data_IF_857736956964
#
_entry.id   IF_857736956964
#
_cell.length_a   1.000
_cell.length_b   1.000
_cell.length_c   1.000
_cell.angle_alpha   90.00
_cell.angle_beta   90.00
_cell.angle_gamma   90.00
#
_symmetry.space_group_name_H-M   'P 1'
#
loop_
_entity.id
_entity.type
_entity.pdbx_description
1 polymer ?
#
# COMPACT_ATOMS: atom_id res chain seq x y z
N UNK A 1 4.11 15.80 3.61
CA UNK A 1 3.81 13.89 3.15
C UNK A 1 2.03 13.76 3.64
N UNK A 2 1.39 14.44 4.98
CA UNK A 2 0.21 14.24 5.27
C UNK A 2 -0.82 14.34 4.38
N UNK A 3 -1.12 15.09 3.50
CA UNK A 3 -1.80 15.19 2.80
C UNK A 3 -2.16 14.11 1.35
N UNK A 4 -0.69 13.68 1.04
CA UNK A 4 -0.48 12.67 0.24
C UNK A 4 -0.81 11.20 0.74
N UNK A 5 -0.72 11.20 1.76
CA UNK A 5 -1.06 10.10 2.84
C UNK A 5 -2.35 9.50 3.03
N UNK A 6 -3.05 10.46 2.45
CA UNK A 6 -4.39 10.48 2.50
C UNK A 6 -5.23 10.10 1.22
N UNK A 7 -4.39 9.86 0.26
CA UNK A 7 -4.63 9.59 -1.01
C UNK A 7 -5.02 8.43 -1.42
N UNK A 8 -6.15 7.35 -2.00
CA UNK A 8 -5.81 6.15 -2.47
C UNK A 8 -5.10 6.00 -3.10
N UNK A 9 -4.66 4.55 -3.69
CA UNK A 9 -3.24 4.11 -4.18
C UNK A 9 -3.68 4.75 -5.95
N UNK A 10 -4.68 4.75 -6.09
CA UNK A 10 -4.96 4.91 -7.57
C UNK A 10 -4.36 6.47 -7.44
N UNK A 11 -4.94 7.30 -6.82
CA UNK A 11 -5.01 8.96 -6.84
C UNK A 11 -3.28 9.09 -6.73
N UNK A 12 -3.19 8.15 -5.81
CA UNK A 12 -1.41 8.34 -5.40
C UNK A 12 -0.18 8.05 -6.51
N UNK A 13 -0.48 7.06 -7.62
CA UNK A 13 -0.01 6.58 -8.49
C UNK A 13 -0.19 8.35 -9.66
N UNK A 14 -1.65 8.51 -9.98
CA UNK A 14 -1.67 9.63 -10.72
C UNK A 14 -0.95 10.71 -10.52
N UNK A 15 -0.53 10.95 -9.27
CA UNK A 15 0.26 11.75 -8.56
C UNK A 15 1.50 11.68 -9.35
N UNK A 16 2.38 10.97 -8.94
CA UNK A 16 3.24 10.02 -8.94
C UNK A 16 3.95 10.31 -10.39
N UNK A 17 2.87 10.04 -11.46
CA UNK A 17 3.06 10.19 -13.27
C UNK A 17 3.38 11.81 -13.73
N UNK A 18 2.94 12.31 -12.70
CA UNK A 18 3.05 14.00 -13.21
C UNK A 18 4.01 14.71 -13.36
N UNK A 19 5.45 14.46 -12.98
CA UNK A 19 6.79 15.16 -13.11
C UNK A 19 7.52 14.19 -12.04
N UNK A 20 8.70 13.76 -12.41
CA UNK A 20 9.96 13.63 -11.37
C UNK A 20 10.02 13.81 -10.42
N UNK A 21 9.70 15.14 -9.86
CA UNK A 21 9.42 15.67 -8.44
C UNK A 21 8.49 14.76 -7.67
N UNK A 22 7.12 14.86 -8.37
CA UNK A 22 6.16 13.91 -7.70
C UNK A 22 6.75 12.61 -7.55
N UNK A 23 7.15 12.48 -8.68
CA UNK A 23 8.07 10.93 -8.44
C UNK A 23 8.71 10.58 -7.26
N UNK A 24 9.86 11.05 -6.87
CA UNK A 24 10.55 11.59 -6.07
C UNK A 24 9.82 11.35 -4.25
N UNK A 25 8.46 12.42 -4.66
CA UNK A 25 8.25 12.47 -3.41
C UNK A 25 7.30 11.26 -3.05
N UNK A 26 6.12 10.68 -3.81
CA UNK A 26 5.70 9.57 -3.88
C UNK A 26 7.03 8.49 -3.66
N UNK A 27 7.90 7.95 -3.97
CA UNK A 27 9.00 7.14 -3.99
C UNK A 27 9.66 7.40 -2.08
N UNK A 28 9.90 8.75 -1.38
CA UNK A 28 10.18 8.56 -0.56
C UNK A 28 9.09 8.44 0.50
N UNK A 29 8.01 8.12 0.30
CA UNK A 29 6.93 7.77 1.30
C UNK A 29 7.57 6.72 2.06
N UNK A 30 7.38 6.56 3.42
CA UNK A 30 7.78 5.09 3.92
C UNK A 30 7.00 3.98 4.02
N UNK A 31 5.54 4.19 3.77
CA UNK A 31 4.55 3.11 3.24
C UNK A 31 4.59 2.92 2.12
N UNK A 32 4.65 3.86 1.02
CA UNK A 32 4.84 3.24 -0.52
C UNK A 32 6.45 2.59 -0.74
N UNK A 33 7.29 2.93 -0.10
CA UNK A 33 8.91 2.27 -0.10
C UNK A 33 8.65 1.27 0.51
N UNK A 34 8.08 0.69 1.74
CA UNK A 34 8.07 -0.38 2.14
C UNK A 34 7.55 -1.52 1.39
N UNK A 35 6.04 -1.24 0.87
CA UNK A 35 5.05 -2.01 0.07
C UNK A 35 5.90 -2.44 -1.23
N UNK A 36 6.11 -1.42 -1.63
CA UNK A 36 6.98 -1.50 -3.43
C UNK A 36 8.42 -2.31 -3.03
N UNK A 37 9.11 -2.46 -1.81
CA UNK A 37 10.29 -3.03 -1.72
C UNK A 37 9.98 -5.12 -1.31
N UNK A 38 8.66 -5.35 -0.65
CA UNK A 38 8.45 -6.31 -0.46
C UNK A 38 7.29 -6.97 -1.01
N UNK A 39 6.39 -6.21 -1.28
CA UNK A 39 5.12 -6.81 -1.83
C UNK A 39 4.52 -5.72 -3.48
N UNK A 40 5.23 -6.05 -4.17
CA UNK A 40 4.85 -4.66 -5.14
C UNK A 40 3.13 -5.45 -6.39
N UNK A 41 3.59 -7.00 -5.97
CA UNK A 41 2.72 -7.18 -6.56
C UNK A 41 1.26 -6.79 -5.94
N UNK A 42 1.14 -6.94 -4.78
CA UNK A 42 -0.05 -5.94 -4.01
C UNK A 42 -0.86 -5.04 -4.86
N UNK A 43 0.18 -4.00 -5.17
CA UNK A 43 0.04 -2.83 -5.53
C UNK A 43 -0.72 -2.98 -7.18
N UNK A 44 0.02 -3.76 -7.87
CA UNK A 44 -0.34 -4.24 -9.29
C UNK A 44 -1.82 -5.15 -9.46
N UNK A 45 -1.89 -5.78 -8.29
CA UNK A 45 -2.88 -6.87 -8.20
C UNK A 45 -4.30 -5.73 -8.12
N UNK A 46 -3.94 -4.84 -7.03
CA UNK A 46 -5.22 -4.13 -6.98
C UNK A 46 -5.17 -2.80 -7.81
N UNK A 47 -4.35 -2.39 -8.98
CA UNK A 47 -4.44 -1.64 -10.04
C UNK A 47 -5.36 -2.85 -10.88
N UNK A 48 -4.90 -4.11 -11.19
CA UNK A 48 -5.63 -5.17 -12.23
C UNK A 48 -6.89 -5.34 -12.00
N UNK A 49 -7.69 -5.41 -10.73
CA UNK A 49 -8.84 -5.89 -10.04
C UNK A 49 -9.85 -4.63 -10.18
N UNK A 50 -9.24 -2.99 -10.35
CA UNK A 50 -9.71 -1.66 -10.21
C UNK A 50 -10.24 -1.71 -8.90
N UNK A 51 -9.51 -2.37 -7.74
CA UNK A 51 -9.56 -1.94 -6.22
C UNK A 51 -8.59 -0.77 -5.58
N UNK A 52 -7.72 -0.15 -6.29
CA UNK A 52 -6.89 0.56 -5.93
C UNK A 52 -7.34 1.70 -5.39
N UNK A 53 -8.44 2.64 -6.01
CA UNK A 53 -9.03 3.64 -5.36
C UNK A 53 -9.82 3.52 -4.24
N UNK A 54 -10.19 2.31 -3.23
CA UNK A 54 -11.12 2.09 -2.44
C UNK A 54 -10.42 2.29 -0.79
N UNK A 55 -8.67 2.25 -0.98
CA UNK A 55 -7.81 2.71 0.23
C UNK A 55 -6.77 3.15 -0.08
N UNK A 56 -5.77 3.93 0.72
CA UNK A 56 -4.30 4.55 0.95
C UNK A 56 -3.73 3.68 1.23
N UNK A 57 -2.26 3.82 0.72
CA UNK A 57 -0.90 3.37 1.07
C UNK A 57 -1.16 2.49 2.58
N UNK A 58 -1.32 3.38 3.48
CA UNK A 58 -1.07 3.06 5.15
C UNK A 58 -1.96 2.23 4.91
N UNK A 59 -3.34 2.17 4.84
CA UNK A 59 -4.53 0.87 5.27
C UNK A 59 -3.99 -0.38 4.59
N UNK A 60 -3.05 -0.39 3.05
CA UNK A 60 -3.08 -1.78 2.11
C UNK A 60 -1.92 -1.94 3.34
N UNK A 61 -0.53 -1.29 3.88
CA UNK A 61 0.58 -1.43 4.91
C UNK A 61 -0.17 -2.22 6.03
N UNK A 62 -1.03 -1.45 6.55
CA UNK A 62 -1.77 -1.71 8.30
C UNK A 62 -2.43 -3.66 7.52
N UNK A 63 -2.80 -3.93 6.42
CA UNK A 63 -3.69 -5.20 6.23
C UNK A 63 -2.87 -6.16 5.64
N UNK A 64 -1.28 -5.63 4.92
CA UNK A 64 -0.18 -6.36 4.62
C UNK A 64 0.98 -7.19 5.85
N UNK A 65 0.58 -5.89 7.27
CA UNK A 65 1.02 -6.54 8.48
C UNK A 65 0.79 -7.12 9.66
N UNK A 66 -1.10 -7.44 9.16
CA UNK A 66 -2.14 -8.06 9.73
C UNK A 66 -1.81 -9.54 9.69
N UNK A 67 -1.64 -9.78 10.74
CA UNK A 67 -1.49 -11.40 11.32
C UNK A 67 -2.78 -12.37 11.02
N UNK A 68 -3.72 -11.91 10.99
CA UNK A 68 -4.94 -12.44 11.37
C UNK A 68 -6.19 -11.50 10.41
N UNK A 69 -6.93 -12.53 9.61
CA UNK A 69 -7.81 -11.81 8.51
C UNK A 69 -8.59 -11.39 9.14
N UNK A 70 -9.43 -9.82 8.26
CA UNK A 70 -10.47 -9.71 9.07
C UNK A 70 -12.14 -10.33 9.37
N UNK A 71 -12.35 -10.20 10.44
CA UNK A 71 -13.62 -11.10 10.69
C UNK A 71 -13.78 -12.24 11.42
N UNK A 72 -14.90 -12.45 12.64
CA UNK A 72 -14.69 -13.42 13.42
C UNK A 72 -14.45 -15.03 12.88
N UNK A 73 -14.85 -15.27 11.55
CA UNK A 73 -14.99 -16.56 10.85
C UNK A 73 -13.57 -16.79 9.75
N UNK A 74 -12.85 -15.63 9.75
CA UNK A 74 -11.71 -16.31 9.12
C UNK A 74 -10.92 -16.79 9.07
N UNK A 75 -10.73 -17.41 10.68
CA UNK A 75 -9.83 -18.34 10.82
C UNK A 75 -8.01 -18.87 10.60
N UNK A 76 -7.78 -18.23 9.64
CA UNK A 76 -6.70 -18.36 8.13
C UNK A 76 -5.45 -17.42 8.85
N UNK A 77 -4.75 -18.14 9.14
CA UNK A 77 -3.38 -17.00 9.22
C UNK A 77 -3.31 -16.48 7.95
N UNK A 78 -3.32 -14.63 7.84
CA UNK A 78 -3.19 -13.95 6.56
C UNK A 78 -1.53 -13.90 6.25
N UNK A 79 -0.91 -14.22 4.86
CA UNK A 79 0.20 -14.07 4.85
C UNK A 79 0.44 -12.88 5.07
N UNK A 80 1.40 -11.89 6.15
CA UNK A 80 1.89 -11.59 6.78
C UNK A 80 3.27 -10.87 6.62
N UNK A 81 3.49 -9.46 6.39
CA UNK A 81 5.01 -9.19 6.40
C UNK A 81 5.19 -8.47 7.93
N UNK A 82 6.18 -9.19 8.61
CA UNK A 82 6.88 -9.01 9.77
C UNK A 82 8.03 -7.91 9.77
N UNK A 83 7.37 -6.67 10.35
CA UNK A 83 7.74 -5.33 9.97
C UNK A 83 9.33 -5.22 10.75
N UNK A 84 9.07 -6.13 11.61
CA UNK A 84 10.46 -6.05 13.00
C UNK A 84 11.84 -7.13 12.69
N UNK A 85 11.78 -7.92 11.17
CA UNK A 85 12.59 -8.55 11.10
C UNK A 85 12.75 -8.21 9.56
N UNK A 86 12.44 -6.46 9.20
CA UNK A 86 13.35 -5.75 8.20
C UNK A 86 14.74 -5.31 8.24
#
# INVERSE_FOLDING_TARGET
HLVLDELDVKSLLAFRRVNQYAMETVNAMSDYKKVMRLVPSSVRMAVAIDTAHTFSMKQLLAKLCQKHCDGDNCGKLAPYIDVFNL
#
